data_IF_150379833924
#
_entry.id   IF_150379833924
#
_cell.length_a   1.000
_cell.length_b   1.000
_cell.length_c   1.000
_cell.angle_alpha   90.00
_cell.angle_beta   90.00
_cell.angle_gamma   90.00
#
_symmetry.space_group_name_H-M   'P 1'
#
loop_
_entity.id
_entity.type
_entity.pdbx_description
1 polymer ?
#
# COMPACT_ATOMS: atom_id res chain seq x y z
N UNK A 1 17.49 55.05 -4.66
CA UNK A 1 17.95 53.94 -6.08
C UNK A 1 17.68 52.39 -5.77
N UNK A 2 16.18 51.76 -6.55
CA UNK A 2 15.55 50.32 -6.32
C UNK A 2 16.58 49.64 -7.74
N UNK A 3 17.20 48.48 -7.55
CA UNK A 3 17.46 47.40 -8.68
C UNK A 3 16.72 46.94 -8.34
N UNK A 4 15.76 46.58 -10.00
CA UNK A 4 15.20 45.30 -9.84
C UNK A 4 16.23 44.05 -10.64
N UNK A 5 16.13 43.09 -10.22
CA UNK A 5 16.66 42.06 -10.49
C UNK A 5 15.66 40.68 -10.62
N UNK A 6 15.59 40.93 -12.77
CA UNK A 6 14.92 40.06 -13.10
C UNK A 6 15.37 38.43 -13.74
N UNK A 7 14.42 37.93 -13.03
CA UNK A 7 14.52 36.04 -13.25
C UNK A 7 14.24 35.71 -14.48
N UNK A 8 14.99 35.31 -15.03
CA UNK A 8 15.21 34.97 -16.70
C UNK A 8 14.92 33.19 -15.86
N UNK A 9 13.23 33.04 -16.43
CA UNK A 9 13.14 31.59 -16.61
C UNK A 9 13.02 30.69 -17.99
N UNK A 10 14.43 29.74 -17.70
CA UNK A 10 14.59 28.43 -19.03
C UNK A 10 13.55 27.38 -18.97
N UNK A 11 13.06 28.06 -20.16
CA UNK A 11 11.65 26.42 -20.62
C UNK A 11 12.78 25.59 -21.46
N UNK A 12 12.91 24.75 -21.01
CA UNK A 12 13.55 23.15 -21.17
C UNK A 12 12.48 22.59 -21.78
N UNK A 13 12.30 22.82 -23.43
CA UNK A 13 11.71 20.93 -23.87
C UNK A 13 12.23 20.19 -24.07
N UNK A 14 12.03 19.08 -23.69
CA UNK A 14 12.65 18.03 -24.20
C UNK A 14 11.66 16.85 -24.98
N UNK A 15 11.49 17.10 -26.21
CA UNK A 15 11.28 16.51 -27.27
C UNK A 15 11.70 14.81 -26.79
N UNK A 16 10.72 13.69 -26.42
CA UNK A 16 11.34 12.65 -26.79
C UNK A 16 10.44 11.71 -27.50
N UNK A 17 11.35 10.91 -28.28
CA UNK A 17 10.78 10.33 -29.51
C UNK A 17 9.91 9.15 -29.24
N UNK A 18 8.25 8.64 -29.80
CA UNK A 18 7.96 7.52 -30.01
C UNK A 18 8.83 6.50 -30.50
N UNK A 19 8.83 5.56 -29.97
CA UNK A 19 9.10 3.74 -31.44
C UNK A 19 8.09 2.93 -30.98
N UNK A 20 7.08 2.79 -32.23
CA UNK A 20 6.46 2.19 -32.21
C UNK A 20 6.84 0.69 -32.54
N UNK A 21 7.16 -0.69 -31.65
CA UNK A 21 7.24 -1.45 -32.15
C UNK A 21 6.04 -2.91 -31.89
N UNK A 22 5.06 -2.93 -32.67
CA UNK A 22 4.39 -3.98 -33.32
C UNK A 22 4.89 -5.16 -33.05
N UNK A 23 4.61 -6.19 -32.54
CA UNK A 23 4.74 -7.92 -32.90
C UNK A 23 3.77 -7.94 -32.16
N UNK A 24 2.94 -8.98 -32.50
CA UNK A 24 1.52 -10.02 -32.01
C UNK A 24 2.83 -11.35 -32.53
N UNK A 25 2.63 -12.27 -31.53
CA UNK A 25 2.11 -13.66 -32.63
C UNK A 25 0.69 -14.36 -31.87
N UNK A 26 0.08 -14.68 -32.60
CA UNK A 26 -1.57 -15.44 -32.33
C UNK A 26 -0.71 -16.78 -31.95
N UNK A 27 -0.89 -18.04 -31.16
CA UNK A 27 -1.25 -19.34 -30.92
C UNK A 27 -1.95 -19.54 -30.26
N UNK A 28 -3.12 -20.04 -31.24
CA UNK A 28 -4.11 -21.68 -31.09
C UNK A 28 -3.66 -22.60 -30.86
N UNK A 29 -4.84 -23.22 -29.62
CA UNK A 29 -4.82 -24.53 -29.48
C UNK A 29 -5.14 -24.65 -28.03
N UNK A 30 -5.87 -25.83 -27.29
CA UNK A 30 -6.25 -26.74 -27.66
C UNK A 30 -7.37 -27.21 -25.90
N UNK A 31 -8.39 -27.30 -26.69
CA UNK A 31 -9.17 -27.71 -25.93
C UNK A 31 -8.93 -29.47 -25.21
N UNK A 32 -9.46 -29.87 -23.80
CA UNK A 32 -9.49 -30.84 -23.30
C UNK A 32 -10.70 -30.97 -22.20
N UNK A 33 -11.32 -31.59 -22.48
CA UNK A 33 -12.44 -32.12 -21.88
C UNK A 33 -11.75 -33.37 -20.54
N UNK A 34 -12.80 -33.25 -19.41
CA UNK A 34 -12.82 -34.64 -19.19
C UNK A 34 -12.90 -34.43 -17.56
N UNK A 35 -13.54 -34.27 -16.65
CA UNK A 35 -14.65 -35.59 -16.59
C UNK A 35 -15.68 -35.59 -15.01
N UNK A 36 -17.18 -36.02 -14.93
CA UNK A 36 -17.83 -36.05 -13.58
C UNK A 36 -17.18 -36.54 -12.61
N UNK A 37 -17.08 -36.34 -11.34
CA UNK A 37 -17.40 -37.62 -10.27
C UNK A 37 -18.01 -36.86 -9.06
N UNK A 38 -19.32 -37.53 -9.45
CA UNK A 38 -20.56 -37.55 -8.52
C UNK A 38 -20.38 -38.28 -7.26
N UNK A 39 -20.72 -37.71 -5.89
CA UNK A 39 -20.66 -38.62 -4.28
C UNK A 39 -21.40 -38.07 -3.60
N UNK A 40 -22.71 -38.81 -3.27
CA UNK A 40 -23.76 -38.90 -2.87
C UNK A 40 -23.62 -39.07 -1.66
N UNK A 41 -24.48 -38.60 -0.51
CA UNK A 41 -25.05 -38.77 1.10
C UNK A 41 -24.24 -38.38 1.94
N UNK A 42 -24.72 -38.22 3.31
CA UNK A 42 -25.21 -38.91 4.06
C UNK A 42 -26.04 -38.01 5.04
N UNK A 43 -26.87 -38.17 5.78
CA UNK A 43 -28.21 -36.98 6.61
C UNK A 43 -27.55 -37.42 8.03
N UNK A 44 -27.18 -36.52 9.08
CA UNK A 44 -26.84 -36.50 10.47
C UNK A 44 -27.60 -36.09 11.07
N UNK A 45 -28.30 -35.67 11.65
CA UNK A 45 -29.29 -34.77 12.58
C UNK A 45 -29.05 -35.02 14.19
N UNK A 46 -28.39 -34.04 15.16
CA UNK A 46 -28.71 -34.76 16.27
C UNK A 46 -28.59 -33.29 17.09
N UNK A 47 -29.22 -32.67 17.87
CA UNK A 47 -29.36 -31.48 18.49
C UNK A 47 -28.76 -31.73 20.34
N UNK A 48 -28.41 -30.81 20.13
CA UNK A 48 -28.10 -30.15 21.93
C UNK A 48 -27.43 -28.87 21.86
N UNK A 49 -28.16 -28.05 22.64
CA UNK A 49 -27.98 -26.66 23.42
C UNK A 49 -28.22 -26.69 25.01
N UNK A 50 -27.31 -25.95 25.44
CA UNK A 50 -26.36 -24.60 25.39
C UNK A 50 -25.49 -25.00 26.91
N UNK A 51 -23.95 -24.08 26.91
CA UNK A 51 -23.71 -23.48 28.53
C UNK A 51 -22.77 -22.39 28.03
N UNK A 52 -23.22 -21.57 28.56
CA UNK A 52 -22.53 -20.62 28.88
C UNK A 52 -21.06 -20.29 29.42
N UNK A 53 -20.17 -19.60 28.94
CA UNK A 53 -18.65 -19.62 30.09
C UNK A 53 -18.17 -18.26 29.32
N UNK A 54 -17.78 -17.40 30.02
CA UNK A 54 -17.49 -15.79 29.73
C UNK A 54 -15.86 -16.10 29.80
N UNK A 55 -15.06 -15.55 28.70
CA UNK A 55 -13.94 -15.61 28.90
C UNK A 55 -13.15 -15.04 26.95
N UNK A 56 -12.63 -13.63 27.67
CA UNK A 56 -12.69 -12.22 26.46
C UNK A 56 -10.95 -12.87 26.43
N UNK A 57 -10.57 -13.56 25.86
CA UNK A 57 -9.36 -13.67 25.06
C UNK A 57 -9.38 -13.10 23.38
N UNK A 58 -9.89 -11.62 23.16
CA UNK A 58 -9.43 -11.43 21.58
C UNK A 58 -8.61 -11.54 20.79
N UNK A 59 -8.38 -13.24 20.39
CA UNK A 59 -7.56 -13.68 19.57
C UNK A 59 -7.62 -13.50 18.22
N UNK A 60 -6.89 -12.37 17.59
CA UNK A 60 -6.92 -12.04 16.28
C UNK A 60 -7.87 -12.48 15.38
N UNK A 61 -9.16 -12.81 15.06
CA UNK A 61 -9.83 -13.43 14.30
C UNK A 61 -9.37 -13.58 12.73
N UNK A 62 -9.04 -14.66 11.55
CA UNK A 62 -8.10 -14.67 11.00
C UNK A 62 -9.47 -14.14 9.82
N UNK A 63 -8.99 -12.75 8.88
CA UNK A 63 -9.36 -12.20 7.69
C UNK A 63 -10.04 -13.34 7.00
N UNK A 64 -11.57 -12.96 6.74
CA UNK A 64 -12.28 -14.17 5.95
C UNK A 64 -11.18 -13.75 4.54
N UNK A 65 -11.21 -15.12 3.36
CA UNK A 65 -10.40 -14.26 2.05
C UNK A 65 -11.62 -14.35 1.58
N UNK A 66 -10.89 -12.84 1.09
CA UNK A 66 -11.91 -12.25 -0.03
C UNK A 66 -12.23 -10.96 0.38
N UNK A 67 -12.06 -10.23 1.77
CA UNK A 67 -12.15 -8.97 2.37
C UNK A 67 -11.53 -7.86 1.44
N UNK A 68 -11.52 -6.87 1.16
CA UNK A 68 -11.06 -5.80 0.58
C UNK A 68 -9.97 -5.44 1.82
N UNK A 69 -8.28 -5.22 1.56
CA UNK A 69 -7.52 -4.83 2.73
C UNK A 69 -7.87 -3.50 3.06
N UNK A 70 -8.47 -2.54 2.93
CA UNK A 70 -8.93 -1.28 3.44
C UNK A 70 -9.24 -1.35 5.05
N UNK A 71 -8.62 0.03 5.33
CA UNK A 71 -8.98 0.35 6.90
C UNK A 71 -10.38 1.04 7.40
N UNK A 72 -10.41 1.37 8.55
CA UNK A 72 -11.85 1.93 9.20
C UNK A 72 -11.10 3.67 8.84
N UNK A 73 -10.37 3.63 9.17
CA UNK A 73 -9.61 5.17 9.67
C UNK A 73 -8.51 5.39 9.08
N UNK A 74 -8.08 6.27 8.43
CA UNK A 74 -7.01 7.10 7.70
C UNK A 74 -5.60 6.81 8.49
N UNK A 75 -5.71 6.73 9.94
CA UNK A 75 -4.60 6.55 10.27
C UNK A 75 -4.07 4.87 10.68
N UNK A 76 -5.14 3.85 10.99
CA UNK A 76 -4.77 2.05 10.90
C UNK A 76 -4.46 2.44 8.90
N UNK A 77 -5.02 3.16 8.08
CA UNK A 77 -4.86 2.54 6.62
C UNK A 77 -3.28 3.01 6.45
N UNK A 78 -2.66 4.17 6.83
CA UNK A 78 -1.32 4.48 6.97
C UNK A 78 -0.39 3.42 7.80
N UNK A 79 -0.89 3.21 9.05
CA UNK A 79 0.16 2.66 9.70
C UNK A 79 0.45 0.77 9.43
N UNK A 80 -1.11 0.27 9.23
CA UNK A 80 -1.09 -0.67 8.30
C UNK A 80 0.04 -0.84 7.47
N UNK A 81 0.10 0.02 6.10
CA UNK A 81 0.86 0.34 5.24
C UNK A 81 2.10 0.27 5.79
N UNK A 82 2.38 1.20 6.54
CA UNK A 82 3.78 1.63 7.06
C UNK A 82 4.53 0.30 7.68
N UNK A 83 3.83 -0.67 8.87
CA UNK A 83 3.96 -1.96 9.39
C UNK A 83 4.49 -2.61 7.90
N UNK A 84 3.44 -2.77 6.91
CA UNK A 84 3.94 -3.81 6.20
C UNK A 84 5.17 -3.90 5.40
N UNK A 85 5.45 -2.03 5.55
CA UNK A 85 6.78 -1.82 4.73
C UNK A 85 7.72 -2.29 6.04
N UNK A 86 7.86 -1.73 6.68
CA UNK A 86 8.63 -1.74 7.92
C UNK A 86 9.17 -3.28 8.15
N UNK A 87 8.36 -4.50 8.33
CA UNK A 87 8.15 -5.42 8.42
C UNK A 87 8.61 -6.88 7.33
N UNK A 88 9.07 -5.76 5.72
CA UNK A 88 9.18 -6.30 4.20
C UNK A 88 8.27 -7.15 4.28
N UNK A 89 7.05 -7.00 4.50
CA UNK A 89 5.56 -7.65 4.02
C UNK A 89 5.24 -7.24 2.59
N UNK A 90 5.36 -7.52 1.84
CA UNK A 90 5.02 -6.53 0.48
C UNK A 90 3.42 -7.00 0.25
N UNK A 91 3.42 -7.95 0.54
CA UNK A 91 1.40 -8.27 0.12
C UNK A 91 0.51 -7.77 1.27
N UNK A 92 0.61 -7.46 2.01
CA UNK A 92 0.12 -6.96 3.18
C UNK A 92 0.21 -5.49 3.18
N UNK A 93 1.39 -4.77 2.73
CA UNK A 93 1.26 -3.42 2.38
C UNK A 93 0.50 -3.52 1.22
N UNK A 94 0.35 -4.11 -0.01
CA UNK A 94 -0.48 -4.27 -1.17
C UNK A 94 -1.43 -4.09 -0.72
N UNK A 95 -2.04 -4.83 0.07
CA UNK A 95 -3.61 -5.07 0.40
C UNK A 95 -4.00 -3.89 0.83
N UNK A 96 -3.46 -2.83 1.56
CA UNK A 96 -3.71 -1.53 2.02
C UNK A 96 -3.59 -0.36 0.95
N UNK A 97 -3.39 -0.84 -0.05
CA UNK A 97 -3.16 0.45 -1.34
C UNK A 97 -4.60 0.38 -2.40
N UNK A 98 -4.61 1.35 -3.07
CA UNK A 98 -4.92 1.28 -3.79
C UNK A 98 -4.06 1.67 -5.36
N UNK A 99 -4.66 1.38 -6.58
CA UNK A 99 -4.09 1.72 -7.82
C UNK A 99 -4.41 3.40 -7.86
N UNK A 100 -3.80 3.84 -8.10
CA UNK A 100 -3.63 5.08 -8.70
C UNK A 100 -5.07 5.37 -10.03
N UNK A 101 -5.64 6.32 -10.01
CA UNK A 101 -6.71 6.61 -11.11
C UNK A 101 -5.59 7.09 -12.50
N UNK A 102 -6.04 6.65 -13.76
CA UNK A 102 -4.74 6.58 -15.10
C UNK A 102 -6.03 6.94 -16.04
N UNK A 103 -5.72 7.89 -17.15
CA UNK A 103 -5.85 7.74 -18.10
C UNK A 103 -7.94 7.13 -18.63
N UNK A 104 -8.47 7.83 -17.68
CA UNK A 104 -10.15 7.65 -17.44
C UNK A 104 -10.54 6.73 -16.69
N UNK A 105 -9.37 5.47 -15.81
CA UNK A 105 -10.04 5.06 -14.96
C UNK A 105 -10.02 5.16 -13.68
N UNK A 106 -11.08 4.69 -12.42
CA UNK A 106 -10.45 5.90 -11.49
C UNK A 106 -10.19 4.59 -10.08
N UNK A 107 -9.42 5.47 -9.21
CA UNK A 107 -8.70 4.76 -8.45
C UNK A 107 -9.32 3.39 -7.98
N UNK A 108 -8.78 2.28 -7.94
CA UNK A 108 -8.90 0.99 -7.37
C UNK A 108 -8.24 0.21 -6.20
N UNK A 109 -9.24 -0.05 -4.86
CA UNK A 109 -8.80 -1.21 -4.50
C UNK A 109 -7.63 -1.95 -4.85
N UNK A 110 -6.57 -2.59 -4.35
CA UNK A 110 -5.54 -3.78 -4.52
C UNK A 110 -6.54 -4.94 -4.26
N UNK A 111 -6.61 -5.82 -5.10
CA UNK A 111 -6.35 -7.09 -5.06
C UNK A 111 -5.58 -8.20 -4.39
N UNK A 112 -5.95 -9.74 -3.65
CA UNK A 112 -4.97 -10.22 -3.15
C UNK A 112 -4.48 -10.90 -4.51
N UNK A 113 -5.54 -11.14 -5.51
CA UNK A 113 -4.60 -11.82 -6.76
C UNK A 113 -3.14 -10.28 -7.28
N UNK A 114 -3.62 -9.49 -7.02
CA UNK A 114 -2.66 -8.33 -7.77
C UNK A 114 -1.54 -8.40 -6.44
N UNK A 115 -1.69 -8.19 -5.51
CA UNK A 115 -0.80 -8.13 -4.14
C UNK A 115 0.02 -9.44 -4.26
N UNK A 116 -0.20 -11.13 -4.17
CA UNK A 116 0.69 -12.02 -4.07
C UNK A 116 0.59 -12.98 -5.39
N UNK A 117 0.25 -12.18 -6.64
CA UNK A 117 -0.01 -13.18 -8.21
C UNK A 117 2.04 -12.85 -8.50
N UNK A 118 2.51 -13.68 -9.39
CA UNK A 118 3.49 -13.68 -10.50
C UNK A 118 3.48 -12.59 -11.67
N UNK A 119 2.57 -11.77 -11.18
CA UNK A 119 2.57 -10.97 -12.63
C UNK A 119 4.07 -10.09 -12.60
N UNK A 120 4.06 -9.28 -14.05
CA UNK A 120 5.22 -8.67 -13.83
C UNK A 120 5.00 -7.13 -12.75
N UNK A 121 3.65 -6.62 -12.60
CA UNK A 121 3.10 -5.71 -12.01
C UNK A 121 3.15 -5.66 -10.79
N UNK A 122 2.91 -7.29 -10.30
CA UNK A 122 3.12 -7.72 -8.18
C UNK A 122 4.45 -8.06 -8.60
N UNK A 123 5.51 -8.59 -8.89
CA UNK A 123 6.87 -8.37 -9.27
C UNK A 123 7.32 -6.80 -8.73
N UNK A 124 6.92 -5.64 -9.76
CA UNK A 124 7.46 -4.54 -9.78
C UNK A 124 7.16 -3.48 -8.10
N UNK A 125 5.40 -4.40 -8.01
CA UNK A 125 5.47 -3.53 -6.21
C UNK A 125 6.37 -4.66 -5.58
N UNK A 126 6.30 -5.48 -5.36
CA UNK A 126 7.16 -6.00 -4.30
C UNK A 126 8.54 -5.66 -4.10
N UNK A 127 9.75 -5.25 -5.27
CA UNK A 127 10.76 -4.88 -5.02
C UNK A 127 10.27 -3.29 -4.36
N UNK A 128 9.25 -2.65 -5.46
CA UNK A 128 9.46 -1.34 -4.63
C UNK A 128 9.10 -1.13 -3.05
N UNK A 129 8.48 -1.92 -2.76
CA UNK A 129 7.85 -2.21 -1.11
C UNK A 129 8.84 -2.98 -0.23
N UNK A 130 10.19 -3.71 -0.82
CA UNK A 130 11.52 -4.16 -0.54
C UNK A 130 12.49 -3.16 -0.47
N UNK A 131 12.59 -2.32 -1.59
CA UNK A 131 13.19 -0.80 -1.23
C UNK A 131 13.01 0.08 -0.40
N UNK A 132 11.39 0.45 -0.44
CA UNK A 132 11.00 1.28 1.14
C UNK A 132 11.37 0.59 2.23
N UNK A 133 11.65 -0.88 2.76
CA UNK A 133 12.01 -1.35 3.74
C UNK A 133 13.15 -0.82 4.05
N UNK A 134 14.08 -0.87 3.23
CA UNK A 134 15.01 -0.45 3.22
C UNK A 134 15.56 1.15 4.07
N UNK A 135 14.93 1.94 3.45
CA UNK A 135 14.63 3.08 3.58
C UNK A 135 14.18 3.73 4.71
N UNK A 136 13.04 2.46 5.40
CA UNK A 136 11.30 2.88 6.53
C UNK A 136 11.42 2.17 7.73
N UNK A 137 13.19 1.34 7.78
CA UNK A 137 12.98 0.33 8.73
C UNK A 137 14.13 0.96 9.99
N UNK A 138 13.68 1.00 11.15
CA UNK A 138 14.53 1.63 11.82
C UNK A 138 15.87 0.92 12.17
N UNK A 139 16.96 1.41 12.62
CA UNK A 139 18.46 0.76 12.72
C UNK A 139 17.63 -0.24 13.82
N UNK A 140 17.10 -0.52 14.87
CA UNK A 140 16.35 -0.87 15.85
C UNK A 140 15.11 -1.29 15.67
N UNK A 141 14.62 -2.06 15.34
CA UNK A 141 12.74 -2.26 14.73
C UNK A 141 12.64 -3.07 16.02
N UNK A 142 11.53 -2.98 16.92
CA UNK A 142 10.75 -4.18 17.22
C UNK A 142 9.77 -5.38 16.41
N UNK A 143 9.66 -5.98 17.32
CA UNK A 143 9.09 -7.53 15.97
C UNK A 143 8.13 -7.71 17.23
N UNK A 144 6.47 -7.24 17.08
CA UNK A 144 6.45 -6.40 15.36
C UNK A 144 6.41 -4.98 15.94
N UNK A 145 7.00 -3.87 15.21
CA UNK A 145 7.17 -2.58 15.41
C UNK A 145 5.37 -1.84 15.78
N UNK A 146 5.48 -0.92 16.72
CA UNK A 146 4.77 -0.30 16.88
C UNK A 146 4.41 1.06 16.10
N UNK A 147 3.84 1.08 15.14
CA UNK A 147 4.06 2.30 14.09
C UNK A 147 2.40 3.09 14.91
N UNK A 148 2.23 4.32 14.56
CA UNK A 148 1.05 5.49 14.96
C UNK A 148 1.29 6.47 14.14
N UNK A 149 0.05 7.02 13.80
CA UNK A 149 -0.45 7.74 12.92
C UNK A 149 -0.83 9.04 13.56
N UNK A 150 -0.38 10.33 13.88
CA UNK A 150 -1.33 11.49 14.20
C UNK A 150 -2.36 11.65 14.09
N UNK A 151 -3.62 12.08 14.13
CA UNK A 151 -4.62 12.39 13.66
C UNK A 151 -4.71 13.79 12.84
N UNK A 152 -4.95 13.82 11.50
CA UNK A 152 -5.01 14.30 10.33
C UNK A 152 -5.98 15.22 9.93
N UNK A 153 -6.49 16.29 9.12
CA UNK A 153 -7.63 16.64 8.48
C UNK A 153 -7.90 15.69 7.43
N UNK A 154 -9.23 15.97 7.24
CA UNK A 154 -9.99 14.91 6.12
C UNK A 154 -10.50 15.94 5.25
N UNK A 155 -10.83 15.71 3.91
CA UNK A 155 -11.08 16.86 3.10
C UNK A 155 -11.82 15.82 2.09
N UNK A 156 -12.63 15.55 1.69
CA UNK A 156 -13.53 15.31 0.41
C UNK A 156 -13.22 13.74 0.06
N UNK A 157 -13.21 13.06 1.43
CA UNK A 157 -12.48 11.37 1.25
C UNK A 157 -11.31 11.43 1.33
N UNK A 158 -10.14 12.42 1.15
CA UNK A 158 -8.58 11.97 1.21
C UNK A 158 -7.89 12.60 2.17
N UNK A 159 -6.89 12.43 2.43
CA UNK A 159 -5.91 12.74 3.83
C UNK A 159 -4.68 12.51 3.21
N UNK A 160 -3.94 13.62 4.02
CA UNK A 160 -1.93 13.42 3.58
C UNK A 160 -1.47 13.54 4.79
N UNK A 161 -0.52 12.72 5.42
CA UNK A 161 0.00 12.68 6.26
C UNK A 161 1.48 12.46 5.93
N UNK A 162 2.01 13.56 6.77
CA UNK A 162 3.16 13.53 6.80
C UNK A 162 4.49 13.22 7.47
N UNK A 163 5.48 12.58 7.02
CA UNK A 163 6.47 11.72 7.82
C UNK A 163 6.98 11.86 8.97
N UNK A 164 6.74 12.68 9.90
CA UNK A 164 6.51 13.94 10.77
C UNK A 164 5.50 13.25 11.99
N UNK A 165 4.21 13.16 11.54
CA UNK A 165 2.94 12.57 11.71
C UNK A 165 3.02 11.30 11.65
N UNK A 166 3.79 10.36 11.27
CA UNK A 166 3.71 8.51 11.82
C UNK A 166 4.84 8.68 12.34
N UNK A 167 4.96 7.62 13.20
CA UNK A 167 6.31 7.17 14.29
C UNK A 167 6.13 5.72 13.91
N UNK A 168 7.29 5.24 14.08
CA UNK A 168 7.72 3.71 13.66
C UNK A 168 8.45 3.55 15.37
N UNK A 169 7.96 2.69 16.24
CA UNK A 169 8.68 2.36 17.32
C UNK A 169 9.05 3.70 18.18
N UNK A 170 8.78 4.85 18.14
CA UNK A 170 8.81 6.11 19.10
C UNK A 170 9.59 7.14 17.90
N UNK A 171 10.13 7.14 16.47
CA UNK A 171 10.86 7.49 15.76
C UNK A 171 10.08 8.30 14.73
N UNK A 172 10.04 9.59 14.22
CA UNK A 172 9.28 9.85 13.21
C UNK A 172 9.98 9.23 11.86
N UNK A 173 9.11 9.15 11.00
CA UNK A 173 9.26 8.51 9.73
C UNK A 173 10.25 9.66 8.91
N UNK A 174 9.98 10.31 8.78
CA UNK A 174 11.45 11.52 8.28
C UNK A 174 12.83 11.26 9.14
N UNK A 175 12.57 10.82 10.29
CA UNK A 175 14.15 10.90 11.38
C UNK A 175 14.74 9.76 10.51
N UNK A 176 13.31 8.95 10.66
CA UNK A 176 14.27 7.08 10.52
C UNK A 176 14.99 7.37 9.01
N UNK A 177 14.11 7.66 7.73
CA UNK A 177 14.24 7.69 6.61
C UNK A 177 15.97 8.60 5.88
N UNK A 178 15.75 9.77 7.00
CA UNK A 178 16.82 10.71 7.24
C UNK A 178 18.06 9.82 7.60
N UNK A 179 17.88 9.32 8.46
CA UNK A 179 19.16 8.20 9.31
C UNK A 179 19.70 7.37 8.17
N UNK A 180 18.57 6.97 7.12
CA UNK A 180 19.05 5.59 6.01
C UNK A 180 19.68 6.34 4.75
N UNK A 181 19.44 7.58 4.82
CA UNK A 181 19.87 8.73 3.62
C UNK A 181 21.24 8.91 3.58
N UNK A 182 22.22 8.90 2.57
CA UNK A 182 23.65 9.98 2.54
C UNK A 182 23.27 11.52 1.97
N UNK A 183 23.98 12.08 2.59
CA UNK A 183 23.79 13.71 1.70
C UNK A 183 22.43 14.35 1.76
N UNK A 184 21.22 13.74 2.28
CA UNK A 184 20.14 14.82 2.21
C UNK A 184 20.26 15.39 3.67
N UNK A 185 19.86 16.62 3.58
CA UNK A 185 19.46 17.76 5.16
C UNK A 185 18.02 17.55 5.27
N UNK A 186 17.46 17.67 6.35
CA UNK A 186 16.39 17.45 7.22
C UNK A 186 15.22 18.51 6.34
N UNK A 187 15.90 19.70 6.17
CA UNK A 187 14.62 20.80 5.62
C UNK A 187 14.68 20.46 4.10
N UNK A 188 15.34 19.47 3.13
CA UNK A 188 15.21 18.82 2.13
C UNK A 188 14.21 17.73 1.73
N UNK A 189 14.37 17.06 3.15
CA UNK A 189 13.34 15.63 2.85
C UNK A 189 11.61 16.05 2.87
N UNK A 190 11.22 15.75 2.12
CA UNK A 190 9.60 15.79 2.38
C UNK A 190 9.31 14.33 2.15
N UNK A 191 8.37 13.75 2.91
CA UNK A 191 7.50 12.48 3.43
C UNK A 191 5.96 13.15 3.23
N UNK A 192 5.34 12.09 2.42
CA UNK A 192 3.52 12.30 2.60
C UNK A 192 3.14 11.14 1.77
N UNK A 193 1.95 10.24 2.78
CA UNK A 193 1.49 9.66 2.59
C UNK A 193 -0.02 9.93 1.93
N UNK A 194 -0.57 9.85 1.02
CA UNK A 194 -1.50 9.81 0.65
C UNK A 194 -2.71 8.87 0.48
N UNK A 195 -4.36 9.28 1.70
CA UNK A 195 -5.06 8.01 1.34
C UNK A 195 -6.31 8.65 1.00
N UNK A 196 -7.06 7.58 0.51
CA UNK A 196 -8.69 7.70 0.18
C UNK A 196 -9.52 7.07 0.65
N UNK A 197 -10.60 7.33 0.78
CA UNK A 197 -12.08 6.61 0.74
C UNK A 197 -12.50 5.74 -0.26
N UNK A 198 -12.64 4.77 -0.68
CA UNK A 198 -13.07 3.96 -1.91
C UNK A 198 -13.96 2.55 -1.14
N UNK A 199 -15.36 2.93 -1.22
CA UNK A 199 -16.24 1.81 -0.85
C UNK A 199 -16.30 1.97 0.82
N UNK A 200 -16.46 2.82 1.20
CA UNK A 200 -16.57 2.73 2.51
C UNK A 200 -15.25 2.89 3.05
N UNK A 201 -13.69 2.55 2.93
CA UNK A 201 -12.77 2.03 3.57
C UNK A 201 -11.61 2.99 3.05
N UNK A 202 -10.51 3.03 3.92
CA UNK A 202 -9.56 3.98 3.54
C UNK A 202 -8.55 3.02 2.92
N UNK A 203 -7.92 3.38 1.91
CA UNK A 203 -6.94 2.74 1.20
C UNK A 203 -5.28 3.86 1.13
N UNK A 204 -4.37 3.53 1.30
CA UNK A 204 -3.03 4.21 0.60
C UNK A 204 -3.32 4.76 -0.62
N UNK A 205 -2.83 5.20 -1.59
CA UNK A 205 -2.92 5.58 -2.76
C UNK A 205 -1.86 6.31 -3.45
N UNK A 206 -0.90 7.06 -2.50
CA UNK A 206 0.38 7.49 -3.16
C UNK A 206 1.71 7.61 -1.79
N UNK A 207 2.54 7.61 -2.56
CA UNK A 207 3.85 7.95 -1.61
C UNK A 207 4.57 9.23 -1.81
N UNK A 208 4.62 10.35 -1.32
CA UNK A 208 5.21 11.52 -2.08
C UNK A 208 6.69 11.67 -1.31
N UNK A 209 7.78 11.42 -2.24
CA UNK A 209 9.10 11.60 -1.83
C UNK A 209 9.67 12.98 -2.52
N UNK A 210 10.10 13.74 -1.75
CA UNK A 210 10.48 14.84 -2.37
C UNK A 210 11.89 15.54 -1.52
N UNK A 211 12.94 15.54 -2.63
CA UNK A 211 14.18 16.01 -2.23
C UNK A 211 14.81 17.40 -3.06
N UNK A 212 15.34 18.72 -1.61
CA UNK A 212 15.58 19.69 -2.45
C UNK A 212 14.44 21.16 -2.49
#
# INVERSE_FOLDING_TARGET
MKTARSKKTAAGWIAGVCVLLAAAPALTGCSTDSDSTKSKGQDGSASAAPTASTGADTEPTPSPKGRPGGQSTVQEAVATWVTGVVQDRPEKACLVMATAATGGSPAKPNTAAMCGGDTPEARRMKQQIHRLHASFAPAQSKNPPTVKVAKVPVAEKKATVDGEQITVDGQTLKAIVLSNSTGVKEDELGIRVEAAVMGGRWYVTDLGLSVG
#
